data_IF_956834016691
#
_entry.id   IF_956834016691
#
_cell.length_a   1.000
_cell.length_b   1.000
_cell.length_c   1.000
_cell.angle_alpha   90.00
_cell.angle_beta   90.00
_cell.angle_gamma   90.00
#
_symmetry.space_group_name_H-M   'P 1'
#
loop_
_entity.id
_entity.type
_entity.pdbx_description
1 polymer ?
#
# COMPACT_ATOMS: atom_id res chain seq x y z
N UNK A 1 4.16 -3.95 -34.67
CA UNK A 1 4.58 -5.07 -33.98
C UNK A 1 5.88 -5.36 -33.10
N UNK A 2 6.57 -4.83 -34.34
CA UNK A 2 8.28 -5.56 -33.31
C UNK A 2 8.82 -4.25 -32.47
N UNK A 3 8.57 -2.66 -32.17
CA UNK A 3 8.10 -2.11 -30.91
C UNK A 3 7.34 -2.19 -30.03
N UNK A 4 6.38 -2.21 -30.18
CA UNK A 4 5.42 -2.59 -29.23
C UNK A 4 5.95 -4.08 -27.86
N UNK A 5 5.97 -5.04 -28.71
CA UNK A 5 6.65 -6.08 -27.95
C UNK A 5 8.17 -5.91 -26.97
N UNK A 6 8.97 -5.04 -27.59
CA UNK A 6 9.94 -4.04 -26.63
C UNK A 6 9.35 -3.15 -25.71
N UNK A 7 8.73 -2.77 -25.63
CA UNK A 7 8.32 -1.48 -24.64
C UNK A 7 7.17 -2.22 -23.97
N UNK A 8 6.39 -3.43 -24.30
CA UNK A 8 5.74 -4.19 -23.34
C UNK A 8 7.25 -5.34 -22.22
N UNK A 9 8.02 -5.34 -23.11
CA UNK A 9 9.30 -6.39 -22.45
C UNK A 9 9.70 -5.64 -20.86
N UNK A 10 10.24 -4.20 -21.46
CA UNK A 10 10.70 -3.29 -20.39
C UNK A 10 9.54 -3.08 -19.51
N UNK A 11 8.33 -2.71 -19.78
CA UNK A 11 7.21 -2.23 -18.93
C UNK A 11 7.23 -3.61 -17.70
N UNK A 12 7.19 -4.86 -18.23
CA UNK A 12 7.57 -6.07 -17.77
C UNK A 12 8.50 -6.22 -16.81
N UNK A 13 10.21 -6.05 -17.11
CA UNK A 13 10.73 -5.99 -16.58
C UNK A 13 10.83 -4.64 -15.11
N UNK A 14 10.52 -3.37 -15.43
CA UNK A 14 10.45 -2.63 -14.78
C UNK A 14 9.01 -3.05 -13.54
N UNK A 15 8.25 -3.68 -13.78
CA UNK A 15 7.16 -4.37 -12.77
C UNK A 15 7.77 -5.17 -12.37
N UNK A 16 8.54 -5.76 -12.44
CA UNK A 16 9.45 -7.04 -11.88
C UNK A 16 10.22 -6.83 -10.64
N UNK A 17 11.09 -5.43 -11.02
CA UNK A 17 12.05 -4.67 -10.65
C UNK A 17 11.27 -3.92 -9.48
N UNK A 18 10.36 -3.11 -9.32
CA UNK A 18 9.67 -2.78 -8.57
C UNK A 18 9.22 -3.39 -7.41
N UNK A 19 8.67 -4.93 -8.17
CA UNK A 19 7.78 -5.73 -6.86
C UNK A 19 9.33 -6.36 -6.03
N UNK A 20 10.31 -6.68 -6.79
CA UNK A 20 11.22 -7.19 -5.95
C UNK A 20 11.86 -5.75 -5.08
N UNK A 21 11.84 -4.91 -5.11
CA UNK A 21 12.09 -3.39 -4.23
C UNK A 21 11.27 -3.49 -3.67
N UNK A 22 10.23 -3.47 -3.31
CA UNK A 22 8.97 -3.48 -2.68
C UNK A 22 8.93 -4.11 -1.97
N UNK A 23 8.75 -5.68 -1.93
CA UNK A 23 8.65 -6.74 -1.29
C UNK A 23 9.20 -6.95 -0.20
N UNK A 24 10.73 -6.78 0.03
CA UNK A 24 11.44 -6.64 1.52
C UNK A 24 10.81 -5.13 2.61
N UNK A 25 10.87 -4.35 2.00
CA UNK A 25 10.17 -3.31 3.12
C UNK A 25 8.58 -4.01 3.26
N UNK A 26 7.76 -4.58 2.15
CA UNK A 26 6.40 -4.79 2.89
C UNK A 26 6.17 -6.10 3.99
N UNK A 27 7.94 -6.66 4.22
CA UNK A 27 8.09 -8.02 5.24
C UNK A 27 8.02 -7.34 6.36
N UNK A 28 8.86 -5.86 6.85
CA UNK A 28 9.18 -4.97 7.53
C UNK A 28 7.72 -4.38 7.97
N UNK A 29 7.73 -4.87 9.40
CA UNK A 29 7.25 -4.26 11.10
C UNK A 29 5.83 -2.93 10.42
N UNK A 30 4.84 -2.82 10.20
CA UNK A 30 4.44 -1.15 10.26
C UNK A 30 4.96 -0.38 11.33
N UNK A 31 5.27 0.76 11.04
CA UNK A 31 5.58 1.83 12.17
C UNK A 31 4.38 2.36 12.83
N UNK A 32 4.86 2.36 14.58
CA UNK A 32 3.96 2.52 15.51
C UNK A 32 3.11 3.63 15.15
N UNK A 33 3.37 4.70 14.25
CA UNK A 33 2.65 5.85 14.39
C UNK A 33 1.06 5.39 13.32
N UNK A 34 1.37 5.13 12.21
CA UNK A 34 0.15 4.38 11.51
C UNK A 34 -0.80 3.36 12.34
N UNK A 35 -0.37 2.75 13.54
CA UNK A 35 -1.29 1.91 14.01
C UNK A 35 -2.04 3.11 14.86
N UNK A 36 -1.44 4.15 15.38
CA UNK A 36 -2.12 4.66 16.31
C UNK A 36 -2.86 5.47 15.53
N UNK A 37 -2.88 5.84 13.99
CA UNK A 37 -4.04 6.35 13.77
C UNK A 37 -5.12 5.55 12.92
N UNK A 38 -4.63 4.48 12.75
CA UNK A 38 -5.56 3.49 12.89
C UNK A 38 -6.81 3.53 13.95
N UNK A 39 -5.90 3.03 15.11
CA UNK A 39 -6.77 3.15 16.34
C UNK A 39 -7.48 4.54 16.79
N UNK A 40 -7.05 6.18 16.38
CA UNK A 40 -7.61 7.26 16.48
C UNK A 40 -8.91 6.97 15.35
N UNK A 41 -8.95 6.34 14.47
CA UNK A 41 -9.99 6.50 13.14
C UNK A 41 -10.85 5.60 13.57
N UNK A 42 -10.38 4.19 14.50
CA UNK A 42 -11.76 3.43 15.06
C UNK A 42 -12.87 4.55 15.85
N UNK A 43 -11.60 4.90 17.12
CA UNK A 43 -12.64 5.45 18.05
C UNK A 43 -13.11 6.95 17.84
N UNK A 44 -12.79 7.17 16.77
CA UNK A 44 -13.28 8.13 15.42
C UNK A 44 -15.01 7.87 15.23
N UNK A 45 -14.75 6.71 14.32
CA UNK A 45 -15.82 6.36 13.82
C UNK A 45 -17.00 5.95 15.37
N UNK A 46 -16.42 4.93 16.45
CA UNK A 46 -17.24 4.77 17.63
C UNK A 46 -18.05 5.98 18.07
N UNK A 47 -17.08 7.10 18.17
CA UNK A 47 -17.45 8.07 19.07
C UNK A 47 -18.49 8.98 18.39
N UNK A 48 -18.55 8.69 17.22
CA UNK A 48 -19.66 9.48 16.23
C UNK A 48 -20.72 8.92 16.25
N UNK A 49 -21.00 7.04 16.40
CA UNK A 49 -22.40 6.40 16.63
C UNK A 49 -22.66 6.50 18.11
N UNK A 50 -22.47 7.09 18.99
CA UNK A 50 -22.79 7.16 20.43
C UNK A 50 -23.06 8.60 20.08
N UNK A 51 -22.67 9.50 19.49
CA UNK A 51 -23.75 10.56 19.03
C UNK A 51 -24.82 10.64 18.35
N UNK A 52 -25.56 9.55 17.75
CA UNK A 52 -26.64 10.01 17.07
C UNK A 52 -27.19 8.71 17.83
N UNK A 53 -27.27 8.24 18.18
CA UNK A 53 -28.26 7.20 19.77
C UNK A 53 -29.29 8.09 20.50
#
# INVERSE_FOLDING_TARGET
MRKENRESSIEEQITDNLRRAFRRRAEEDVPEQFLELLTKLREQDESQDDTEK
#
